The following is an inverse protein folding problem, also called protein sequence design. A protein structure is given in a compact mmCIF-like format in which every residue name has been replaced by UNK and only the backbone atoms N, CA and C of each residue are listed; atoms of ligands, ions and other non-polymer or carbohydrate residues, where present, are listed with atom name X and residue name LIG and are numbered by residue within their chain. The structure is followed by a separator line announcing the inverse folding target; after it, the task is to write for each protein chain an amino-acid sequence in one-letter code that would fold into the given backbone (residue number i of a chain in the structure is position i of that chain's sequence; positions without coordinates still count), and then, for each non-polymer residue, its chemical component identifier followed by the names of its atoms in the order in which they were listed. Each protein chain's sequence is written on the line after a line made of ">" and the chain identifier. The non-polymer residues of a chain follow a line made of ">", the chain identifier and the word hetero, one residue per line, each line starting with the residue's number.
data_IF_415933968807
#
_entry.id   IF_415933968807
#
_cell.length_a   1.000
_cell.length_b   1.000
_cell.length_c   1.000
_cell.angle_alpha   90.00
_cell.angle_beta   90.00
_cell.angle_gamma   90.00
#
_symmetry.space_group_name_H-M   'P 1'
#
loop_
_entity.id
_entity.type
_entity.pdbx_description
1 polymer ?
#
# COMPACT_ATOMS: atom_id res chain seq x y z
N UNK A 1 -4.80 20.27 -30.43
CA UNK A 1 -5.87 20.30 -29.49
C UNK A 1 -6.10 19.34 -28.75
N UNK A 2 -6.27 18.04 -29.67
CA UNK A 2 -6.80 16.70 -29.03
C UNK A 2 -5.75 16.24 -28.29
N UNK A 3 -4.70 15.90 -28.84
CA UNK A 3 -3.18 15.58 -28.42
C UNK A 3 -2.37 16.37 -27.14
N UNK A 4 -3.09 17.51 -27.09
CA UNK A 4 -2.63 18.50 -26.18
C UNK A 4 -3.56 18.17 -24.62
N UNK A 5 -5.09 18.03 -25.20
CA UNK A 5 -5.32 17.16 -24.20
C UNK A 5 -5.56 16.00 -23.85
N UNK A 6 -5.12 15.05 -24.44
CA UNK A 6 -5.07 13.82 -24.08
C UNK A 6 -3.28 14.00 -23.47
N UNK A 7 -2.63 14.90 -23.66
CA UNK A 7 -0.98 14.62 -23.00
C UNK A 7 -1.70 14.79 -21.45
N UNK A 8 -2.42 16.16 -20.88
CA UNK A 8 -2.86 16.53 -19.96
C UNK A 8 -3.21 15.43 -19.02
N UNK A 9 -4.32 14.53 -19.58
CA UNK A 9 -5.04 13.68 -19.05
C UNK A 9 -4.11 12.61 -18.93
N UNK A 10 -3.13 12.15 -19.58
CA UNK A 10 -2.04 11.32 -19.14
C UNK A 10 -1.14 11.87 -17.81
N UNK A 11 -0.68 12.80 -18.21
CA UNK A 11 0.07 13.52 -16.99
C UNK A 11 -0.83 13.37 -15.75
N UNK A 12 -1.99 13.72 -15.92
CA UNK A 12 -2.97 13.76 -14.36
C UNK A 12 -3.06 12.57 -13.82
N UNK A 13 -2.92 11.15 -14.64
CA UNK A 13 -3.10 9.67 -14.38
C UNK A 13 -2.24 9.30 -13.76
N UNK A 14 -0.73 10.09 -13.97
CA UNK A 14 0.45 9.85 -13.61
C UNK A 14 0.66 10.71 -12.33
N UNK A 15 0.34 11.62 -12.50
CA UNK A 15 0.04 12.16 -10.86
C UNK A 15 -0.77 11.90 -10.01
N UNK A 16 -1.41 10.93 -9.73
CA UNK A 16 -2.47 10.35 -9.40
C UNK A 16 -2.06 9.01 -9.04
N UNK A 17 -1.23 8.37 -10.01
CA UNK A 17 -0.54 6.96 -9.57
C UNK A 17 0.82 7.40 -8.67
N UNK A 18 2.01 8.64 -8.66
CA UNK A 18 2.66 8.58 -8.08
C UNK A 18 2.37 9.15 -6.25
N UNK A 19 1.16 9.65 -6.85
CA UNK A 19 0.25 10.11 -5.33
C UNK A 19 -0.29 9.04 -4.70
N UNK A 20 -0.94 7.99 -5.24
CA UNK A 20 -0.94 6.43 -4.37
C UNK A 20 0.01 6.21 -3.90
N UNK A 21 1.32 5.88 -4.91
CA UNK A 21 2.60 5.19 -4.06
C UNK A 21 2.90 6.38 -2.98
N UNK A 22 3.16 7.16 -3.07
CA UNK A 22 3.78 8.38 -1.92
C UNK A 22 3.04 7.76 -0.59
N UNK A 23 1.71 8.20 -0.83
CA UNK A 23 0.73 7.55 0.44
C UNK A 23 1.05 6.26 1.17
N UNK A 24 1.21 4.91 0.02
CA UNK A 24 1.22 3.76 0.63
C UNK A 24 3.18 4.23 1.27
N UNK A 25 3.99 4.83 0.55
CA UNK A 25 5.11 4.74 1.29
C UNK A 25 5.22 5.58 2.67
N UNK A 26 4.40 7.05 3.04
CA UNK A 26 4.20 6.84 4.09
C UNK A 26 3.34 6.40 5.22
N UNK A 27 2.31 5.62 4.60
CA UNK A 27 1.89 4.87 5.89
C UNK A 27 2.53 3.47 6.00
N UNK A 28 4.08 3.12 5.23
CA UNK A 28 4.98 2.16 5.50
C UNK A 28 5.78 2.55 6.54
N UNK A 29 6.60 4.14 6.42
CA UNK A 29 6.84 4.73 7.42
C UNK A 29 5.75 4.82 8.81
N UNK A 30 5.04 4.90 8.52
CA UNK A 30 4.01 5.47 10.24
C UNK A 30 4.38 3.78 10.44
N UNK A 31 4.17 2.64 9.96
CA UNK A 31 3.93 1.21 10.23
C UNK A 31 5.20 1.08 11.43
N UNK A 32 6.22 1.31 10.75
CA UNK A 32 7.23 1.27 11.12
C UNK A 32 7.79 1.76 12.04
N UNK A 33 7.32 3.47 12.55
CA UNK A 33 7.60 4.11 13.23
C UNK A 33 6.72 3.37 14.76
N UNK A 34 5.57 3.24 14.64
CA UNK A 34 4.38 2.50 15.09
C UNK A 34 4.66 1.19 16.06
N UNK A 35 5.69 0.20 15.29
CA UNK A 35 6.31 -0.76 15.76
C UNK A 35 7.49 -0.76 16.27
N UNK A 36 7.81 0.47 16.35
CA UNK A 36 8.93 0.63 16.96
C UNK A 36 8.79 1.19 18.32
N UNK A 37 7.91 2.17 18.25
CA UNK A 37 7.37 2.53 19.53
C UNK A 37 6.65 1.10 20.58
N UNK A 38 5.55 0.62 19.66
CA UNK A 38 5.17 -0.45 20.62
C UNK A 38 4.64 -1.92 20.73
N UNK A 39 6.10 -2.30 19.43
CA UNK A 39 6.32 -3.51 19.25
C UNK A 39 7.01 -4.50 20.20
N UNK A 40 7.63 -3.52 21.05
CA UNK A 40 8.43 -4.60 22.41
C UNK A 40 7.19 -5.27 23.17
N UNK A 41 5.73 -5.06 23.21
CA UNK A 41 4.98 -5.67 24.08
C UNK A 41 4.56 -6.64 22.63
N UNK A 42 5.22 -7.97 22.98
CA UNK A 42 4.48 -8.67 21.97
C UNK A 42 3.17 -9.00 21.99
N UNK A 43 2.27 -9.03 23.67
CA UNK A 43 1.18 -9.09 23.80
C UNK A 43 -0.20 -8.24 22.97
N UNK A 44 0.82 -7.41 22.69
CA UNK A 44 -0.13 -5.81 22.03
C UNK A 44 0.00 -6.05 20.76
N UNK A 45 0.36 -6.84 20.12
CA UNK A 45 0.51 -6.94 18.21
C UNK A 45 -0.75 -6.82 17.73
N UNK A 46 -1.51 -7.48 18.77
CA UNK A 46 -3.11 -7.24 17.36
C UNK A 46 -3.98 -5.72 17.95
N UNK A 47 -3.70 -5.72 19.13
CA UNK A 47 -4.23 -4.56 19.68
C UNK A 47 -3.53 -2.82 19.28
N UNK A 48 -1.92 -3.20 18.77
CA UNK A 48 -1.41 -2.33 17.64
C UNK A 48 -1.79 -2.36 16.41
N UNK A 49 -2.39 -3.25 15.94
CA UNK A 49 -2.66 -2.92 14.37
C UNK A 49 -4.06 -2.14 14.42
N UNK A 50 -5.00 -2.58 15.38
CA UNK A 50 -6.34 -1.94 15.47
C UNK A 50 -5.76 -0.52 15.73
N UNK A 51 -4.99 -0.46 16.23
CA UNK A 51 -4.83 1.16 17.13
C UNK A 51 -4.19 1.41 15.48
N UNK A 52 -3.34 2.03 14.85
CA UNK A 52 -3.04 2.30 14.19
C UNK A 52 -3.72 2.19 12.98
N UNK A 53 -4.49 1.16 12.54
CA UNK A 53 -5.96 1.46 11.32
C UNK A 53 -7.11 2.68 12.27
N UNK A 54 -7.64 2.71 12.71
CA UNK A 54 -8.03 3.36 13.41
C UNK A 54 -7.72 5.07 13.51
N UNK A 55 -6.33 5.05 13.94
CA UNK A 55 -5.41 6.44 14.04
C UNK A 55 -5.94 6.51 12.42
N UNK A 56 -5.54 5.87 11.49
CA UNK A 56 -5.26 6.01 9.82
C UNK A 56 -7.00 6.52 9.55
N UNK A 57 -7.77 5.92 9.91
CA UNK A 57 -9.20 6.07 9.37
C UNK A 57 -9.61 7.48 10.07
N UNK A 58 -8.86 7.46 11.02
CA UNK A 58 -9.29 9.19 11.68
C UNK A 58 -8.93 10.14 10.92
N UNK A 59 -7.82 9.88 10.65
CA UNK A 59 -6.85 11.02 10.02
C UNK A 59 -7.03 11.08 8.33
N UNK A 60 -7.54 9.88 8.02
CA UNK A 60 -7.99 10.09 6.41
C UNK A 60 -9.29 10.31 5.97
N UNK A 61 -10.60 10.09 6.96
CA UNK A 61 -11.46 10.21 6.76
C UNK A 61 -12.10 9.26 6.34
N UNK A 62 -11.67 7.83 6.60
CA UNK A 62 -12.04 6.06 5.78
C UNK A 62 -12.85 5.67 6.38
N UNK A 63 -13.23 4.63 6.38
CA UNK A 63 -13.73 3.20 7.23
C UNK A 63 -12.20 2.74 7.63
N UNK A 64 -12.41 2.14 8.61
CA UNK A 64 -11.40 1.02 9.04
C UNK A 64 -11.03 -0.12 8.15
N UNK A 65 -11.94 -0.51 7.48
CA UNK A 65 -11.59 -1.67 6.52
C UNK A 65 -10.62 -0.84 5.58
N UNK A 66 -10.52 0.24 4.90
CA UNK A 66 -10.31 0.89 3.91
C UNK A 66 -8.54 0.64 4.61
N UNK A 67 -8.81 1.70 5.88
CA UNK A 67 -6.95 1.81 6.27
C UNK A 67 -6.53 0.44 6.46
N UNK A 68 -7.10 -0.75 6.52
CA UNK A 68 -6.67 -2.18 7.22
C UNK A 68 -5.85 -2.60 5.80
N UNK A 69 -6.97 -2.43 4.56
CA UNK A 69 -6.53 -2.65 2.87
C UNK A 69 -5.38 -1.55 2.63
N UNK A 70 -5.06 -0.44 3.23
CA UNK A 70 -4.24 0.38 2.85
C UNK A 70 -2.88 0.13 3.83
N UNK A 71 -2.89 -0.60 4.66
CA UNK A 71 -1.65 -0.91 5.72
C UNK A 71 -1.54 -2.12 4.74
N UNK A 72 -1.88 -2.74 4.54
CA UNK A 72 -1.70 -4.29 4.06
C UNK A 72 -0.98 -4.05 2.87
N UNK A 73 -1.30 -3.22 1.92
CA UNK A 73 -0.64 -2.62 0.35
C UNK A 73 0.52 -2.20 0.80
N UNK A 74 0.97 -1.37 1.74
CA UNK A 74 1.80 -0.64 2.20
C UNK A 74 2.93 -1.31 2.66
N UNK A 75 1.89 -2.53 3.59
CA UNK A 75 3.35 -3.60 4.20
C UNK A 75 3.86 -4.44 2.92
N UNK A 76 2.74 -5.02 1.69
CA UNK A 76 3.02 -5.61 0.41
C UNK A 76 4.10 -4.91 -0.21
N UNK A 77 4.09 -3.82 -0.33
CA UNK A 77 5.24 -3.10 -1.09
C UNK A 77 6.38 -2.59 -0.79
N UNK A 78 6.45 -2.84 0.76
CA UNK A 78 7.58 -2.37 1.50
C UNK A 78 8.41 -4.01 1.48
N UNK A 79 8.16 -5.08 1.87
CA UNK A 79 8.35 -6.26 2.59
C UNK A 79 8.25 -6.85 0.91
N UNK A 80 7.24 -7.37 0.26
CA UNK A 80 7.62 -8.14 -0.67
C UNK A 80 8.07 -7.98 -2.35
N UNK A 81 7.27 -6.74 -2.22
CA UNK A 81 6.80 -5.85 -3.72
C UNK A 81 7.67 -4.22 -4.21
N UNK A 82 9.16 -4.42 -3.04
CA UNK A 82 9.75 -3.00 -4.05
C UNK A 82 9.72 -2.62 -5.22
N UNK A 83 10.05 -3.53 -5.69
CA UNK A 83 10.38 -3.24 -7.46
C UNK A 83 9.00 -2.32 -8.35
N UNK A 84 7.80 -3.52 -8.20
CA UNK A 84 6.20 -2.80 -8.28
C UNK A 84 6.26 -1.42 -7.55
N UNK A 85 6.36 -1.31 -6.48
CA UNK A 85 6.45 -0.28 -5.27
C UNK A 85 7.12 1.52 -6.21
N UNK A 86 8.10 0.84 -6.75
CA UNK A 86 8.65 1.68 -7.05
C UNK A 86 8.21 2.11 -8.43
N UNK A 87 7.81 0.95 -9.25
CA UNK A 87 6.55 1.35 -10.70
C UNK A 87 5.77 2.43 -10.37
N UNK A 88 4.88 2.63 -9.33
CA UNK A 88 3.51 3.30 -8.90
C UNK A 88 4.38 4.07 -8.36
N UNK A 89 5.35 4.68 -7.32
CA UNK A 89 5.98 5.49 -6.99
C UNK A 89 6.55 6.59 -8.23
N UNK A 90 6.81 5.85 -9.26
CA UNK A 90 7.30 6.49 -10.72
C UNK A 90 5.73 7.04 -11.51
N UNK A 91 4.98 6.52 -11.08
CA UNK A 91 3.98 6.75 -11.78
C UNK A 91 3.46 5.89 -13.10
N UNK A 92 3.94 5.06 -13.01
CA UNK A 92 4.49 3.90 -14.54
C UNK A 92 3.19 2.99 -14.69
N UNK A 93 2.56 2.83 -13.56
CA UNK A 93 1.58 1.62 -13.19
C UNK A 93 0.51 2.47 -12.12
N UNK A 94 -1.14 1.72 -12.51
CA UNK A 94 -1.97 2.80 -11.68
C UNK A 94 -2.27 1.87 -10.44
N UNK A 95 -2.60 2.53 -9.54
CA UNK A 95 -3.02 1.74 -7.93
C UNK A 95 -3.60 -0.03 -8.56
N UNK A 96 -4.62 0.22 -9.40
CA UNK A 96 -5.81 -0.77 -9.49
C UNK A 96 -4.60 -1.98 -10.15
N UNK A 97 -3.60 -1.56 -10.66
CA UNK A 97 -2.96 -2.72 -11.09
C UNK A 97 -1.70 -3.16 -9.91
N UNK A 98 -1.47 -2.01 -8.97
CA UNK A 98 -0.55 -2.68 -7.88
C UNK A 98 -1.52 -3.37 -7.38
N UNK A 99 -2.77 -3.27 -6.94
CA UNK A 99 -3.47 -3.85 -6.10
C UNK A 99 -3.64 -5.29 -6.86
N UNK A 100 -3.61 -5.63 -7.76
CA UNK A 100 -3.74 -6.91 -8.75
C UNK A 100 -2.13 -7.45 -8.34
N UNK A 101 -0.96 -6.67 -8.43
CA UNK A 101 -0.40 -7.02 -8.39
C UNK A 101 -0.03 -8.26 -6.94
N UNK A 102 -0.33 -7.68 -6.06
CA UNK A 102 -0.45 -7.60 -4.65
C UNK A 102 -1.08 -9.09 -4.39
N UNK A 103 -2.45 -8.78 -4.65
CA UNK A 103 -3.66 -10.10 -4.78
C UNK A 103 -3.29 -11.16 -5.49
N UNK A 104 -2.62 -10.88 -6.53
CA UNK A 104 -2.18 -12.40 -6.96
C UNK A 104 -0.73 -13.25 -6.36
N UNK A 105 -0.10 -11.76 -6.09
CA UNK A 105 1.37 -12.70 -5.50
C UNK A 105 1.08 -12.95 -3.91
N UNK A 106 0.23 -13.29 -3.08
CA UNK A 106 -0.75 -13.15 -2.07
C UNK A 106 -0.99 -14.73 -1.91
N UNK A 107 -0.75 -15.14 -3.01
CA UNK A 107 -0.75 -16.87 -3.30
C UNK A 107 0.17 -17.60 -3.24
N UNK A 108 1.62 -17.01 -3.57
CA UNK A 108 2.73 -17.71 -3.38
C UNK A 108 2.96 -18.34 -2.40
N UNK A 109 2.63 -18.12 -1.26
CA UNK A 109 3.20 -18.86 -0.37
C UNK A 109 2.36 -20.48 -0.21
N UNK A 110 1.18 -20.28 -0.97
CA UNK A 110 0.07 -21.01 -1.31
C UNK A 110 0.94 -22.24 -1.76
N UNK A 111 1.63 -22.28 -2.95
CA UNK A 111 1.71 -23.50 -3.53
C UNK A 111 3.15 -24.29 -3.22
N UNK A 112 3.47 -23.57 -2.46
CA UNK A 112 4.62 -24.33 -1.19
C UNK A 112 4.08 -25.62 -1.05
N UNK A 113 2.62 -25.04 0.11
CA UNK A 113 2.22 -26.83 0.19
C UNK A 113 1.80 -27.64 -1.25
N UNK A 114 1.90 -27.36 -2.09
CA UNK A 114 1.77 -28.17 -2.98
C UNK A 114 2.68 -28.89 -3.22
N UNK A 115 3.02 -29.42 -3.72
CA UNK A 115 4.02 -29.91 -4.18
C UNK A 115 3.32 -30.55 -4.30
N UNK A 116 3.69 -30.77 -4.31
CA UNK A 116 3.96 -31.78 -4.91
C UNK A 116 3.81 -32.30 -5.37
#
# INVERSE_FOLDING_TARGET
>A
MFESTMGRLREAARAENRAAGQRLAVIGELDVLWLRHFGERETWGTDTHDAITAEMAAALGITRGLADSYLDYARAMRLRLPRVGALLRAGDIDYRSFQTVVYRTDWSPIPICWPP
#
